data_IF_246533573064
#
_entry.id   IF_246533573064
#
_cell.length_a   1.000
_cell.length_b   1.000
_cell.length_c   1.000
_cell.angle_alpha   90.00
_cell.angle_beta   90.00
_cell.angle_gamma   90.00
#
_symmetry.space_group_name_H-M   'P 1'
#
loop_
_entity.id
_entity.type
_entity.pdbx_description
1 polymer ?
#
# COMPACT_ATOMS: atom_id res chain seq x y z
N UNK A 1 15.15 -2.98 -7.86
CA UNK A 1 14.84 -1.15 -8.26
C UNK A 1 13.02 -0.76 -8.30
N UNK A 2 13.07 -1.97 -9.62
CA UNK A 2 11.80 -1.83 -9.41
C UNK A 2 9.97 -1.89 -8.29
N UNK A 3 10.56 -2.87 -7.42
CA UNK A 3 10.05 -3.51 -6.52
C UNK A 3 9.83 -2.25 -4.89
N UNK A 4 11.02 -1.62 -5.14
CA UNK A 4 11.14 -0.38 -3.98
C UNK A 4 10.11 0.86 -4.61
N UNK A 5 10.21 1.13 -6.01
CA UNK A 5 9.41 2.16 -6.94
C UNK A 5 7.86 1.70 -6.80
N UNK A 6 7.77 0.84 -6.77
CA UNK A 6 6.22 0.03 -6.90
C UNK A 6 5.46 0.03 -5.17
N UNK A 7 6.34 -0.13 -3.99
CA UNK A 7 6.09 0.11 -2.87
C UNK A 7 5.81 1.33 -2.76
N UNK A 8 6.74 2.78 -2.94
CA UNK A 8 6.99 4.11 -2.72
C UNK A 8 5.49 4.34 -3.23
N UNK A 9 5.34 4.03 -4.86
CA UNK A 9 3.82 4.14 -5.07
C UNK A 9 2.63 4.05 -4.58
N UNK A 10 2.36 2.54 -3.71
CA UNK A 10 1.55 1.72 -2.90
C UNK A 10 1.55 3.09 -1.99
N UNK A 11 2.47 3.20 -1.09
CA UNK A 11 2.88 4.08 0.43
C UNK A 11 2.06 5.56 -0.09
N UNK A 12 2.46 6.29 -1.12
CA UNK A 12 2.37 7.82 -1.58
C UNK A 12 0.70 7.51 -2.34
N UNK A 13 0.38 6.17 -2.60
CA UNK A 13 -1.58 6.12 -3.65
C UNK A 13 -1.96 7.05 -2.20
N UNK A 14 -2.48 8.05 -2.53
CA UNK A 14 -3.70 8.79 -1.57
C UNK A 14 -5.12 8.86 -2.47
N UNK A 15 -6.17 8.84 -1.78
CA UNK A 15 -7.70 9.11 -2.59
C UNK A 15 -7.24 10.40 -2.97
N UNK A 16 -6.75 11.42 -1.94
CA UNK A 16 -6.98 13.02 -2.51
C UNK A 16 -8.37 13.04 -3.06
N UNK A 17 -8.20 14.45 -4.38
CA UNK A 17 -9.35 14.05 -4.94
C UNK A 17 -9.82 13.68 -6.23
N UNK A 18 -9.68 12.08 -5.99
CA UNK A 18 -9.64 11.42 -6.65
C UNK A 18 -10.88 10.44 -6.56
N UNK A 19 -11.69 10.26 -7.48
CA UNK A 19 -13.19 9.78 -7.27
C UNK A 19 -12.51 8.29 -5.95
N UNK A 20 -13.64 7.65 -6.05
CA UNK A 20 -13.45 6.47 -4.90
C UNK A 20 -12.71 5.15 -6.12
N UNK A 21 -13.48 5.09 -6.98
CA UNK A 21 -13.45 4.48 -8.26
C UNK A 21 -12.18 4.47 -8.99
N UNK A 22 -11.61 5.77 -9.53
CA UNK A 22 -10.31 6.31 -9.76
C UNK A 22 -8.96 5.80 -8.88
N UNK A 23 -9.17 5.94 -7.37
CA UNK A 23 -8.30 5.63 -6.63
C UNK A 23 -8.59 3.84 -6.25
N UNK A 24 -9.25 3.40 -6.44
CA UNK A 24 -9.68 1.86 -6.17
C UNK A 24 -8.68 1.13 -7.59
N UNK A 25 -9.41 1.58 -8.80
CA UNK A 25 -8.63 1.38 -9.93
C UNK A 25 -6.47 1.57 -9.95
N UNK A 26 -6.23 2.58 -9.67
CA UNK A 26 -4.91 2.92 -9.40
C UNK A 26 -4.44 1.81 -8.45
N UNK A 27 -4.63 1.88 -6.99
CA UNK A 27 -4.10 0.92 -6.10
C UNK A 27 -4.03 -0.75 -6.73
N UNK A 28 -4.98 -1.16 -7.57
CA UNK A 28 -5.42 -2.46 -7.87
C UNK A 28 -3.80 -2.68 -9.01
N UNK A 29 -4.18 -1.30 -10.10
CA UNK A 29 -2.77 -1.38 -10.83
C UNK A 29 -1.62 -1.76 -10.09
N UNK A 30 -1.24 -1.32 -9.35
CA UNK A 30 0.03 -0.84 -8.21
C UNK A 30 0.29 -2.48 -7.90
N UNK A 31 -0.78 -2.74 -7.40
CA UNK A 31 -0.70 -4.37 -6.84
C UNK A 31 -1.03 -5.58 -8.33
N UNK A 32 -1.09 -5.34 -8.68
CA UNK A 32 -0.90 -6.15 -10.68
C UNK A 32 0.29 -6.19 -10.84
N UNK A 33 0.93 -4.80 -11.09
CA UNK A 33 2.12 -4.70 -11.12
C UNK A 33 3.43 -5.37 -9.97
N UNK A 34 2.75 -5.35 -9.09
CA UNK A 34 3.58 -5.86 -7.64
C UNK A 34 3.12 -7.63 -7.68
N UNK A 35 2.71 -8.43 -8.06
CA UNK A 35 2.14 -9.59 -8.29
C UNK A 35 3.02 -10.29 -9.50
N UNK A 36 3.04 -9.19 -10.83
CA UNK A 36 3.95 -9.63 -12.05
C UNK A 36 5.26 -10.28 -11.82
N UNK A 37 5.59 -9.42 -10.70
CA UNK A 37 7.18 -9.65 -10.35
C UNK A 37 7.27 -10.74 -9.25
N UNK A 38 6.36 -10.93 -8.76
CA UNK A 38 5.94 -12.51 -7.64
C UNK A 38 5.71 -11.84 -6.06
N UNK A 39 5.75 -9.98 -5.99
CA UNK A 39 5.19 -9.73 -5.18
C UNK A 39 4.28 -9.39 -4.55
N UNK A 40 3.25 -10.85 -4.21
CA UNK A 40 1.52 -10.24 -3.44
C UNK A 40 1.83 -9.69 -2.56
N UNK A 41 0.84 -8.69 -3.02
CA UNK A 41 0.17 -7.91 -1.57
C UNK A 41 -0.99 -8.88 -1.22
N UNK A 42 -0.75 -9.39 0.23
CA UNK A 42 -2.01 -9.66 1.21
C UNK A 42 -3.25 -9.16 1.21
N UNK A 43 -4.00 -9.49 0.40
CA UNK A 43 -5.20 -9.11 0.97
C UNK A 43 -5.79 -8.30 2.30
N UNK A 44 -5.60 -8.71 3.09
CA UNK A 44 -5.83 -7.65 4.38
C UNK A 44 -5.27 -6.64 4.72
N UNK A 45 -3.81 -6.74 3.80
CA UNK A 45 -3.21 -5.50 3.86
C UNK A 45 -3.80 -4.72 2.87
N UNK A 46 -4.13 -4.88 1.66
CA UNK A 46 -4.98 -4.09 1.07
C UNK A 46 -6.13 -3.30 1.18
N UNK A 47 -6.77 -3.98 2.34
CA UNK A 47 -8.39 -3.61 2.86
C UNK A 47 -7.40 -2.40 4.15
N UNK A 48 -6.33 -2.89 4.35
CA UNK A 48 -6.01 -1.84 5.62
C UNK A 48 -5.48 -0.77 4.92
N UNK A 49 -4.85 -0.55 3.72
CA UNK A 49 -4.59 0.88 2.64
C UNK A 49 -5.51 1.24 2.17
N UNK A 50 -6.45 0.38 1.78
CA UNK A 50 -7.85 1.03 1.10
C UNK A 50 -8.43 1.61 2.71
N UNK A 51 -8.82 1.62 3.56
CA UNK A 51 -9.72 1.60 4.67
C UNK A 51 -8.79 3.01 5.79
N UNK A 52 -7.73 2.50 5.93
CA UNK A 52 -6.38 3.98 6.47
C UNK A 52 -6.63 5.15 6.09
N UNK A 53 -6.11 5.01 4.55
CA UNK A 53 -6.12 5.96 3.12
C UNK A 53 -6.76 7.07 3.29
N UNK A 54 -8.93 6.57 3.83
CA UNK A 54 -9.40 7.18 3.85
C UNK A 54 -9.58 8.07 5.16
N UNK A 55 -9.03 7.51 6.36
CA UNK A 55 -9.53 7.92 7.88
C UNK A 55 -8.01 8.73 8.54
N UNK A 56 -6.88 8.26 7.74
CA UNK A 56 -5.39 8.66 8.82
C UNK A 56 -4.44 9.53 8.08
N UNK A 57 -3.93 10.18 9.15
CA UNK A 57 -3.08 11.53 9.35
C UNK A 57 -1.84 10.92 8.73
N UNK A 58 -0.81 11.75 7.93
CA UNK A 58 0.41 11.46 7.43
C UNK A 58 1.03 10.30 8.01
N UNK A 59 1.00 10.80 9.33
CA UNK A 59 2.37 10.02 10.48
C UNK A 59 2.13 8.76 10.73
N UNK A 60 0.85 8.34 10.99
CA UNK A 60 0.26 7.02 11.72
C UNK A 60 0.70 5.93 10.44
N UNK A 61 1.15 6.24 9.15
CA UNK A 61 1.45 5.60 8.64
C UNK A 61 2.68 5.19 8.23
N UNK A 62 4.23 5.78 8.79
CA UNK A 62 5.45 5.66 8.72
C UNK A 62 5.26 4.24 9.43
N UNK A 63 4.58 4.44 10.45
CA UNK A 63 4.95 3.29 11.57
C UNK A 63 4.85 1.99 11.39
N UNK A 64 3.47 2.13 10.62
CA UNK A 64 3.14 0.29 9.70
C UNK A 64 3.93 0.00 9.02
N UNK A 65 4.49 0.20 8.67
CA UNK A 65 5.53 0.43 7.20
C UNK A 65 6.95 -0.76 7.94
N UNK A 66 7.42 -0.17 9.18
CA UNK A 66 8.15 -1.64 10.01
C UNK A 66 7.99 -2.38 10.51
N UNK A 67 6.59 -2.69 10.42
CA UNK A 67 5.89 -3.64 11.33
C UNK A 67 5.39 -5.11 10.24
N UNK A 68 5.67 -4.71 9.27
CA UNK A 68 5.79 -5.92 8.20
C UNK A 68 6.73 -6.34 7.70
N UNK A 69 8.01 -6.52 8.21
CA UNK A 69 9.27 -6.71 8.28
C UNK A 69 10.06 -7.45 9.88
N UNK A 70 9.54 -8.48 9.95
CA UNK A 70 10.24 -9.18 11.00
C UNK A 70 9.50 -9.29 12.43
N UNK A 71 9.00 -10.47 12.39
CA UNK A 71 9.07 -10.96 14.20
C UNK A 71 10.72 -11.18 14.60
N UNK A 72 11.20 -10.22 14.98
CA UNK A 72 12.29 -10.68 15.95
C UNK A 72 11.96 -10.41 17.36
N UNK A 73 11.85 -11.66 18.02
CA UNK A 73 11.94 -12.47 18.93
C UNK A 73 13.77 -13.39 18.49
N UNK A 74 14.35 -12.16 19.54
CA UNK A 74 15.44 -12.79 19.99
C UNK A 74 15.43 -11.97 21.66
#
# INVERSE_FOLDING_TARGET
EREMLLMQKLQMNRKGNLSIAEYTKNFKNICDELAIIGKLVLDQSKVFWLVLDQNMSPLERSSNSTILGSPCLA
#
